data_IF_536928592050
#
_entry.id   IF_536928592050
#
_cell.length_a   1.000
_cell.length_b   1.000
_cell.length_c   1.000
_cell.angle_alpha   90.00
_cell.angle_beta   90.00
_cell.angle_gamma   90.00
#
_symmetry.space_group_name_H-M   'P 1'
#
loop_
_entity.id
_entity.type
_entity.pdbx_description
1 polymer ?
#
# COMPACT_ATOMS: atom_id res chain seq x y z
N UNK A 1 63.17 -46.09 -7.56
CA UNK A 1 63.29 -44.76 -7.46
C UNK A 1 63.06 -44.50 -9.56
N UNK A 2 61.75 -44.13 -9.30
CA UNK A 2 60.87 -43.66 -10.65
C UNK A 2 61.15 -42.58 -10.52
N UNK A 3 61.74 -41.17 -10.79
CA UNK A 3 61.06 -39.89 -11.49
C UNK A 3 60.14 -39.65 -12.08
N UNK A 4 58.95 -38.83 -11.79
CA UNK A 4 57.51 -38.61 -12.80
C UNK A 4 58.17 -37.21 -12.88
N UNK A 5 58.59 -36.75 -13.69
CA UNK A 5 58.31 -35.40 -14.49
C UNK A 5 57.03 -35.07 -14.72
N UNK A 6 56.45 -34.61 -13.85
CA UNK A 6 55.27 -33.56 -14.56
C UNK A 6 55.34 -32.82 -15.27
N UNK A 7 55.21 -32.57 -16.59
CA UNK A 7 55.57 -31.15 -17.42
C UNK A 7 54.64 -30.27 -17.49
N UNK A 8 55.21 -28.82 -17.41
CA UNK A 8 55.28 -27.93 -17.53
C UNK A 8 53.59 -27.03 -18.33
N UNK A 9 53.18 -28.30 -19.07
CA UNK A 9 52.20 -27.44 -20.15
C UNK A 9 50.93 -28.25 -19.78
N UNK A 10 50.43 -29.07 -18.33
CA UNK A 10 49.18 -29.53 -17.88
C UNK A 10 48.93 -27.98 -17.04
N UNK A 11 49.64 -27.41 -16.70
CA UNK A 11 49.06 -25.73 -15.62
C UNK A 11 48.96 -24.99 -16.18
N UNK A 12 49.11 -24.97 -17.40
CA UNK A 12 48.82 -23.73 -18.31
C UNK A 12 47.64 -24.10 -18.79
N UNK A 13 46.70 -25.50 -19.09
CA UNK A 13 45.40 -25.18 -19.34
C UNK A 13 44.23 -25.39 -18.18
N UNK A 14 44.75 -25.41 -17.35
CA UNK A 14 43.71 -24.96 -15.88
C UNK A 14 43.71 -23.49 -15.33
N UNK A 15 44.55 -22.45 -16.36
CA UNK A 15 44.05 -21.31 -15.90
C UNK A 15 43.24 -20.15 -17.05
N UNK A 16 42.98 -20.95 -18.25
CA UNK A 16 42.16 -20.38 -19.02
C UNK A 16 40.55 -20.96 -18.85
N UNK A 17 40.19 -21.83 -18.09
CA UNK A 17 39.05 -22.04 -17.93
C UNK A 17 38.17 -20.98 -16.83
N UNK A 18 38.79 -19.94 -16.63
CA UNK A 18 38.60 -19.36 -15.08
C UNK A 18 38.45 -17.66 -15.26
N UNK A 19 38.85 -17.27 -16.56
CA UNK A 19 38.95 -16.09 -17.42
C UNK A 19 37.29 -16.05 -18.28
N UNK A 20 36.62 -16.95 -18.31
CA UNK A 20 35.67 -16.51 -19.22
C UNK A 20 33.87 -17.51 -18.07
N UNK A 21 33.82 -16.17 -17.57
CA UNK A 21 32.20 -16.11 -17.26
C UNK A 21 32.02 -14.76 -16.10
N UNK A 22 32.75 -13.56 -16.51
CA UNK A 22 31.57 -12.49 -16.36
C UNK A 22 30.63 -11.68 -17.18
N UNK A 23 30.01 -12.54 -17.33
CA UNK A 23 28.60 -11.87 -18.33
C UNK A 23 28.14 -10.74 -17.15
N UNK A 24 27.88 -9.53 -17.14
CA UNK A 24 27.02 -9.02 -16.04
C UNK A 24 26.08 -9.15 -15.84
N UNK A 25 25.05 -9.86 -15.18
CA UNK A 25 24.08 -11.05 -14.82
C UNK A 25 23.35 -9.19 -14.69
N UNK A 26 22.57 -9.07 -15.78
CA UNK A 26 21.16 -7.76 -15.93
C UNK A 26 20.48 -8.12 -14.58
N UNK A 27 20.55 -7.82 -13.58
CA UNK A 27 19.29 -8.50 -12.40
C UNK A 27 18.14 -7.17 -11.89
N UNK A 28 18.56 -6.07 -12.65
CA UNK A 28 17.35 -4.94 -12.92
C UNK A 28 16.31 -5.31 -12.73
N UNK A 29 15.33 -6.37 -13.97
CA UNK A 29 13.80 -6.00 -13.78
C UNK A 29 13.47 -6.94 -13.34
N UNK A 30 13.83 -8.28 -12.80
CA UNK A 30 13.46 -8.87 -11.72
C UNK A 30 13.13 -8.44 -10.28
N UNK A 31 13.92 -7.69 -9.57
CA UNK A 31 13.84 -7.18 -8.95
C UNK A 31 13.06 -5.84 -8.66
N UNK A 32 12.68 -5.23 -9.58
CA UNK A 32 11.45 -4.32 -9.82
C UNK A 32 10.18 -4.49 -9.93
N UNK A 33 10.38 -5.82 -10.26
CA UNK A 33 9.07 -6.39 -10.84
C UNK A 33 8.64 -6.86 -8.81
N UNK A 34 9.52 -7.37 -8.31
CA UNK A 34 9.21 -8.06 -7.27
C UNK A 34 8.83 -6.35 -6.16
N UNK A 35 9.48 -5.67 -6.00
CA UNK A 35 9.33 -4.56 -5.61
C UNK A 35 7.77 -4.15 -5.82
N UNK A 36 7.41 -3.60 -6.75
CA UNK A 36 6.36 -3.37 -7.38
C UNK A 36 5.03 -4.43 -6.63
N UNK A 37 5.50 -5.61 -6.96
CA UNK A 37 4.21 -6.11 -6.28
C UNK A 37 3.99 -6.46 -5.02
N UNK A 38 5.14 -6.10 -4.48
CA UNK A 38 5.39 -5.72 -2.70
C UNK A 38 4.61 -4.49 -2.63
N UNK A 39 4.36 -3.86 -2.94
CA UNK A 39 4.25 -2.30 -2.52
C UNK A 39 2.47 -2.60 -2.81
N UNK A 40 2.06 -3.07 -4.11
CA UNK A 40 0.82 -3.36 -4.61
C UNK A 40 0.13 -4.26 -3.07
N UNK A 41 0.89 -5.37 -2.70
CA UNK A 41 0.39 -5.98 -1.28
C UNK A 41 0.30 -5.09 -0.21
N UNK A 42 1.12 -4.49 0.12
CA UNK A 42 1.01 -3.25 0.93
C UNK A 42 -0.07 -2.33 1.21
N UNK A 43 -0.57 -1.88 -0.42
CA UNK A 43 -1.61 -1.28 -0.97
C UNK A 43 -2.63 -1.58 -0.80
N UNK A 44 -3.15 -2.88 -0.81
CA UNK A 44 -3.88 -4.18 -0.53
C UNK A 44 -4.12 -4.27 0.79
N UNK A 45 -3.63 -4.11 1.82
CA UNK A 45 -3.89 -4.46 3.65
C UNK A 45 -4.34 -3.55 3.54
N UNK A 46 -4.37 -3.40 5.26
CA UNK A 46 -4.93 -2.67 6.48
C UNK A 46 -3.93 -1.36 6.98
N UNK A 47 -4.47 -0.25 6.81
CA UNK A 47 -3.81 1.08 7.41
C UNK A 47 -4.72 1.22 8.84
N UNK A 48 -3.54 1.70 9.75
CA UNK A 48 -3.87 1.66 10.95
C UNK A 48 -4.23 3.59 10.96
N UNK A 49 -5.21 3.59 11.35
CA UNK A 49 -6.30 4.65 11.49
C UNK A 49 -5.55 5.38 12.99
N UNK A 50 -4.82 6.51 13.00
CA UNK A 50 -4.26 6.92 14.73
C UNK A 50 -5.65 7.68 15.13
N UNK A 51 -5.53 7.63 16.13
CA UNK A 51 -6.58 8.12 17.50
C UNK A 51 -7.83 8.01 17.16
N UNK A 52 -8.35 7.05 16.37
CA UNK A 52 -9.57 6.60 15.65
C UNK A 52 -10.25 5.73 17.19
N UNK A 53 -11.03 6.28 17.64
CA UNK A 53 -11.99 5.56 19.11
C UNK A 53 -13.27 4.74 18.69
N UNK A 54 -13.15 3.93 19.10
CA UNK A 54 -15.05 2.73 19.08
C UNK A 54 -16.03 3.54 18.86
N UNK A 55 -15.96 4.72 19.42
CA UNK A 55 -17.06 5.64 19.33
C UNK A 55 -17.00 6.55 17.63
N UNK A 56 -15.93 6.66 17.46
CA UNK A 56 -16.09 7.22 16.17
C UNK A 56 -16.22 6.44 15.08
N UNK A 57 -15.97 5.28 15.38
CA UNK A 57 -15.82 3.94 14.28
C UNK A 57 -17.69 3.72 14.11
N UNK A 58 -18.16 4.31 15.38
CA UNK A 58 -20.12 3.90 15.77
C UNK A 58 -20.39 5.11 14.95
N UNK A 59 -20.15 6.31 15.25
CA UNK A 59 -20.36 7.36 14.79
C UNK A 59 -20.69 7.22 13.03
N UNK A 60 -19.25 6.87 12.35
CA UNK A 60 -19.17 6.77 10.96
C UNK A 60 -19.63 5.74 10.62
N UNK A 61 -20.15 4.56 11.09
CA UNK A 61 -20.98 3.24 10.40
C UNK A 61 -22.51 3.92 10.63
N UNK A 62 -22.91 4.40 11.40
CA UNK A 62 -24.00 5.02 11.96
C UNK A 62 -24.49 6.15 10.84
N UNK A 63 -23.55 6.89 10.42
CA UNK A 63 -23.45 8.04 9.12
C UNK A 63 -23.36 7.54 8.27
N UNK A 64 -22.62 6.37 7.61
CA UNK A 64 -22.84 5.35 6.52
C UNK A 64 -24.15 4.76 6.55
N UNK A 65 -24.92 4.47 7.33
CA UNK A 65 -26.62 3.90 7.47
C UNK A 65 -27.85 4.67 7.14
N UNK A 66 -26.95 6.49 7.45
CA UNK A 66 -28.27 6.86 8.06
C UNK A 66 -28.46 8.65 7.07
N UNK A 67 -27.32 8.92 6.48
CA UNK A 67 -26.83 10.18 6.65
C UNK A 67 -26.40 10.33 4.97
N UNK A 68 -26.13 9.03 4.13
CA UNK A 68 -25.46 9.13 2.84
C UNK A 68 -26.72 8.77 2.01
N UNK A 69 -26.68 9.54 1.18
CA UNK A 69 -27.31 9.49 -0.41
C UNK A 69 -26.49 8.98 -1.41
N UNK A 70 -27.19 7.58 -1.44
CA UNK A 70 -26.70 6.90 -3.00
C UNK A 70 -27.38 7.01 -4.39
N UNK A 71 -26.31 6.92 -5.69
CA UNK A 71 -26.93 7.00 -6.56
C UNK A 71 -26.43 5.33 -7.57
N UNK A 72 -27.21 4.68 -7.41
CA UNK A 72 -27.37 3.08 -8.24
C UNK A 72 -27.19 2.29 -6.99
N UNK A 73 -26.54 1.39 -7.84
CA UNK A 73 -26.62 0.24 -6.72
C UNK A 73 -25.47 -0.20 -6.84
N UNK A 74 -24.37 0.01 -7.25
CA UNK A 74 -22.67 -0.11 -7.08
C UNK A 74 -22.49 1.13 -5.73
N UNK A 75 -23.02 2.02 -5.54
CA UNK A 75 -22.46 2.70 -4.40
C UNK A 75 -23.17 2.33 -3.16
N UNK A 76 -24.46 1.84 -3.34
CA UNK A 76 -25.29 0.92 -1.98
C UNK A 76 -24.48 -0.09 -1.62
N UNK A 77 -23.78 -0.48 -2.73
CA UNK A 77 -22.68 -2.17 -2.56
C UNK A 77 -21.65 -1.43 -1.29
N UNK A 78 -20.77 -0.60 -1.86
CA UNK A 78 -19.90 -0.05 -1.38
C UNK A 78 -20.04 0.45 0.30
N UNK A 79 -21.58 1.12 0.09
CA UNK A 79 -21.68 1.62 2.01
C UNK A 79 -21.79 0.35 2.70
N UNK A 80 -22.90 -0.78 2.19
CA UNK A 80 -22.89 -1.95 2.59
C UNK A 80 -21.76 -2.78 3.27
N UNK A 81 -20.69 -2.96 1.94
CA UNK A 81 -19.21 -3.43 2.45
C UNK A 81 -18.71 -2.56 3.70
N UNK A 82 -18.49 -1.02 3.10
CA UNK A 82 -18.04 -0.19 4.45
C UNK A 82 -18.68 -0.59 5.93
N UNK A 83 -19.51 -0.33 5.93
CA UNK A 83 -20.77 -0.72 7.23
C UNK A 83 -20.13 -2.34 7.90
N UNK A 84 -20.01 -3.37 6.92
CA UNK A 84 -19.89 -4.00 7.60
C UNK A 84 -18.11 -4.73 8.13
N UNK A 85 -17.66 -3.73 7.10
CA UNK A 85 -16.13 -3.48 7.85
C UNK A 85 -15.99 -2.85 9.17
N UNK A 86 -16.61 -1.84 9.37
CA UNK A 86 -16.47 -0.86 10.69
C UNK A 86 -17.16 -1.55 11.49
N UNK A 87 -18.88 -2.52 11.78
CA UNK A 87 -18.99 -3.40 12.13
C UNK A 87 -17.91 -4.56 12.78
N UNK A 88 -16.99 -4.99 11.67
CA UNK A 88 -16.30 -6.16 12.22
C UNK A 88 -15.27 -5.39 13.29
N UNK A 89 -14.72 -4.20 12.75
CA UNK A 89 -13.49 -3.27 13.43
C UNK A 89 -14.11 -3.31 14.78
N UNK A 90 -14.91 -2.62 15.21
CA UNK A 90 -16.03 -2.13 16.42
C UNK A 90 -16.73 -3.68 17.27
N UNK A 91 -16.59 -4.90 16.96
CA UNK A 91 -16.34 -6.24 17.25
C UNK A 91 -14.87 -6.96 17.98
N UNK A 92 -13.98 -6.54 16.92
CA UNK A 92 -12.89 -6.95 17.20
C UNK A 92 -11.81 -5.93 18.38
N UNK A 93 -12.50 -4.65 18.38
CA UNK A 93 -12.12 -3.68 19.99
C UNK A 93 -13.15 -4.04 20.85
N UNK A 94 -14.24 -4.99 21.19
CA UNK A 94 -14.91 -5.39 22.06
C UNK A 94 -14.08 -6.33 23.19
N UNK A 95 -13.36 -7.03 22.21
CA UNK A 95 -12.52 -8.21 23.17
C UNK A 95 -11.77 -8.21 24.49
N UNK A 96 -11.63 -8.96 25.54
CA UNK A 96 -11.65 -8.37 27.33
C UNK A 96 -10.01 -8.41 27.26
N UNK A 97 -9.89 -7.52 27.60
CA UNK A 97 -8.20 -6.83 28.02
C UNK A 97 -7.85 -5.83 26.26
N UNK A 98 -8.47 -5.41 25.42
CA UNK A 98 -7.97 -4.69 24.74
C UNK A 98 -8.63 -3.29 24.91
N UNK A 99 -7.97 -2.27 25.76
CA UNK A 99 -8.38 -1.05 25.69
C UNK A 99 -8.32 -0.29 25.05
N UNK A 100 -9.62 0.55 24.54
CA UNK A 100 -9.74 0.92 23.01
C UNK A 100 -8.22 2.12 22.42
N UNK A 101 -7.78 2.73 23.75
CA UNK A 101 -6.44 3.21 23.77
C UNK A 101 -5.49 2.88 23.43
N UNK A 102 -5.19 1.47 23.33
CA UNK A 102 -4.07 0.98 23.06
C UNK A 102 -4.22 -0.75 21.53
N UNK A 103 -4.80 0.00 21.07
CA UNK A 103 -5.24 -1.31 19.79
C UNK A 103 -5.65 -0.03 18.63
N UNK A 104 -4.64 0.23 17.66
CA UNK A 104 -5.49 1.18 16.52
C UNK A 104 -5.74 0.86 15.84
N UNK A 105 -6.91 1.09 15.28
CA UNK A 105 -8.12 0.73 14.75
C UNK A 105 -8.04 0.49 13.22
N UNK A 106 -7.83 -0.21 12.51
CA UNK A 106 -7.24 -0.73 11.15
C UNK A 106 -8.39 -0.99 10.23
N UNK A 107 -8.37 -0.30 9.40
CA UNK A 107 -9.02 -0.20 8.14
C UNK A 107 -8.52 -0.64 7.04
N UNK A 108 -9.36 -1.56 5.64
CA UNK A 108 -8.44 -1.50 4.24
C UNK A 108 -8.27 -0.05 4.02
N UNK A 109 -7.93 0.26 2.54
CA UNK A 109 -7.44 1.18 1.75
C UNK A 109 -8.46 1.69 1.29
N UNK A 110 -9.39 0.53 0.90
CA UNK A 110 -11.00 0.87 -0.07
C UNK A 110 -11.72 1.83 0.59
N UNK A 111 -11.79 0.74 2.09
CA UNK A 111 -12.82 1.28 3.23
C UNK A 111 -12.60 2.70 3.70
N UNK A 112 -11.10 3.24 3.51
CA UNK A 112 -10.48 4.87 3.75
C UNK A 112 -11.20 5.77 2.72
N UNK A 113 -10.94 5.20 1.66
CA UNK A 113 -11.13 5.82 0.41
C UNK A 113 -12.52 6.31 0.09
N UNK A 114 -13.63 5.47 0.44
CA UNK A 114 -14.69 5.29 0.51
C UNK A 114 -15.72 6.02 0.97
N UNK A 115 -15.01 5.63 2.63
CA UNK A 115 -15.95 6.61 3.60
C UNK A 115 -15.20 7.77 3.62
N UNK A 116 -13.81 8.29 3.12
CA UNK A 116 -13.78 9.64 2.69
C UNK A 116 -14.77 10.37 1.47
N UNK A 117 -14.65 9.85 0.35
CA UNK A 117 -15.61 10.26 -0.57
C UNK A 117 -17.35 10.30 -0.15
N UNK A 118 -17.89 9.61 0.53
CA UNK A 118 -18.73 9.54 1.41
C UNK A 118 -19.12 10.33 2.14
N UNK A 119 -18.57 11.04 3.08
CA UNK A 119 -17.79 12.22 4.10
C UNK A 119 -18.06 13.48 3.28
N UNK A 120 -17.01 13.61 2.05
CA UNK A 120 -16.94 15.17 1.50
C UNK A 120 -18.56 15.07 0.63
N UNK A 121 -19.00 14.53 0.29
CA UNK A 121 -20.30 14.52 -0.33
C UNK A 121 -21.85 15.01 0.32
N UNK A 122 -21.44 14.34 1.66
CA UNK A 122 -22.74 14.76 2.82
C UNK A 122 -23.19 15.85 3.18
N UNK A 123 -24.28 15.92 3.49
CA UNK A 123 -24.76 17.11 3.93
C UNK A 123 -25.37 17.14 5.79
N UNK A 124 -24.67 18.23 6.06
CA UNK A 124 -24.23 17.95 7.20
C UNK A 124 -25.21 19.20 7.85
N UNK A 125 -26.10 19.35 9.50
CA UNK A 125 -26.72 20.35 10.41
C UNK A 125 -25.98 20.07 11.66
N UNK A 126 -25.70 20.90 12.31
CA UNK A 126 -25.55 20.70 13.75
C UNK A 126 -23.85 20.97 14.06
N UNK A 127 -23.93 21.69 15.12
CA UNK A 127 -22.43 21.84 15.15
C UNK A 127 -21.49 20.33 16.18
N UNK A 128 -22.35 19.84 16.37
CA UNK A 128 -22.17 18.04 17.16
C UNK A 128 -21.78 17.30 16.23
N UNK A 129 -22.41 17.71 15.04
CA UNK A 129 -22.40 16.64 13.64
C UNK A 129 -21.06 16.76 12.60
N UNK A 130 -20.46 18.58 13.06
CA UNK A 130 -19.79 18.95 12.51
C UNK A 130 -18.38 18.91 12.65
N UNK A 131 -18.10 18.68 14.48
CA UNK A 131 -17.40 17.83 15.00
C UNK A 131 -16.71 16.88 15.21
N UNK A 132 -17.52 16.25 14.78
CA UNK A 132 -17.26 14.42 14.61
C UNK A 132 -16.71 13.80 12.94
N UNK A 133 -17.66 14.92 12.44
CA UNK A 133 -17.28 14.86 11.17
C UNK A 133 -15.10 15.49 10.83
N UNK A 134 -15.11 16.68 10.96
CA UNK A 134 -13.87 17.00 11.39
C UNK A 134 -12.71 15.46 11.93
N UNK A 135 -13.33 15.69 13.39
CA UNK A 135 -12.31 14.77 13.77
C UNK A 135 -12.33 13.39 13.22
N UNK A 136 -12.93 12.59 12.37
CA UNK A 136 -13.21 11.55 11.57
C UNK A 136 -12.73 11.40 10.41
N UNK A 137 -12.70 12.91 9.78
CA UNK A 137 -12.12 13.17 8.82
C UNK A 137 -10.93 13.25 8.62
N UNK A 138 -9.97 13.97 9.66
CA UNK A 138 -8.82 14.22 9.85
C UNK A 138 -8.36 12.98 10.37
N UNK A 139 -8.64 12.06 10.73
CA UNK A 139 -7.90 10.68 10.64
C UNK A 139 -8.05 10.08 10.07
N UNK A 140 -8.96 9.72 9.16
CA UNK A 140 -8.93 9.20 8.03
C UNK A 140 -8.06 9.14 7.30
N UNK A 141 -7.74 10.79 6.90
CA UNK A 141 -6.85 11.47 6.01
C UNK A 141 -5.39 11.27 6.27
N UNK A 142 -5.30 10.88 7.75
CA UNK A 142 -4.14 10.85 7.85
C UNK A 142 -3.52 9.43 7.81
N UNK A 143 -4.42 8.58 7.85
CA UNK A 143 -4.39 7.48 7.33
C UNK A 143 -4.36 6.93 5.26
N UNK A 144 -4.96 8.16 5.10
CA UNK A 144 -4.93 8.27 4.03
C UNK A 144 -3.70 8.74 3.15
N UNK A 145 -3.29 9.50 3.76
CA UNK A 145 -1.77 9.99 3.32
C UNK A 145 -0.40 8.42 2.97
N UNK A 146 -0.50 7.91 4.12
CA UNK A 146 0.32 6.72 3.95
C UNK A 146 -0.29 5.91 2.63
N UNK A 147 -1.52 5.43 2.21
CA UNK A 147 -2.22 4.88 0.98
C UNK A 147 -1.67 5.61 -0.14
N UNK A 148 -1.72 6.93 0.14
CA UNK A 148 -1.36 7.81 -1.28
C UNK A 148 0.17 7.81 -1.34
N UNK A 149 1.21 7.85 -0.72
CA UNK A 149 2.22 7.54 -0.68
C UNK A 149 2.77 5.83 -1.35
N UNK A 150 1.99 5.27 -1.19
CA UNK A 150 2.27 3.88 -1.78
C UNK A 150 2.13 3.83 -3.14
N UNK A 151 1.08 4.75 -3.84
CA UNK A 151 0.19 4.75 -4.85
C UNK A 151 0.84 5.26 -5.61
N UNK A 152 1.84 6.83 -5.22
CA UNK A 152 2.72 7.32 -5.22
C UNK A 152 3.88 6.97 -5.71
N UNK A 153 4.56 5.45 -4.87
CA UNK A 153 5.86 4.58 -5.19
C UNK A 153 5.41 4.24 -6.43
N UNK A 154 4.44 3.59 -6.49
CA UNK A 154 4.04 2.37 -7.18
C UNK A 154 4.30 2.69 -8.91
N UNK A 155 3.80 4.28 -8.96
CA UNK A 155 3.27 4.95 -9.75
C UNK A 155 4.75 5.39 -10.65
N UNK A 156 6.04 5.54 -9.57
CA UNK A 156 6.96 5.87 -10.34
C UNK A 156 7.56 5.07 -10.89
N UNK A 157 7.88 3.43 -9.96
CA UNK A 157 8.41 2.38 -10.73
C UNK A 157 7.88 1.76 -11.73
N UNK A 158 5.98 2.11 -12.26
CA UNK A 158 5.58 1.46 -13.31
C UNK A 158 5.78 2.64 -14.37
N UNK A 159 6.41 4.00 -14.47
CA UNK A 159 6.36 5.14 -15.07
C UNK A 159 8.03 4.40 -16.11
N UNK A 160 7.91 3.79 -17.29
CA UNK A 160 9.50 3.81 -17.85
C UNK A 160 10.47 5.07 -17.94
N UNK A 161 11.53 4.91 -17.53
CA UNK A 161 12.30 6.11 -17.65
C UNK A 161 12.47 5.90 -19.00
N UNK A 162 12.15 7.45 -19.38
CA UNK A 162 12.15 7.50 -21.29
C UNK A 162 13.86 8.03 -21.52
N UNK A 163 14.51 7.48 -22.14
CA UNK A 163 15.81 7.04 -22.68
C UNK A 163 16.36 8.47 -22.85
N UNK A 164 17.48 9.50 -22.24
CA UNK A 164 17.16 10.81 -22.93
C UNK A 164 18.07 10.34 -24.63
N UNK A 165 16.62 11.49 -25.01
CA UNK A 165 16.79 11.36 -26.52
C UNK A 165 18.18 11.99 -27.22
N UNK A 166 19.14 10.97 -27.99
CA UNK A 166 20.60 11.78 -28.05
C UNK A 166 20.22 12.51 -29.32
N UNK A 167 20.19 13.65 -29.05
CA UNK A 167 20.02 15.39 -29.87
C UNK A 167 21.54 14.68 -30.80
N UNK A 168 20.85 13.83 -31.77
CA UNK A 168 21.66 14.27 -33.22
C UNK A 168 21.75 15.75 -33.73
N UNK A 169 23.14 16.34 -33.68
CA UNK A 169 23.78 17.40 -33.93
C UNK A 169 23.79 16.99 -35.25
N UNK A 170 23.28 17.77 -36.42
CA UNK A 170 23.32 17.56 -38.19
C UNK A 170 25.00 18.77 -38.11
N UNK A 171 25.88 17.60 -38.77
CA UNK A 171 26.85 18.09 -39.44
C UNK A 171 27.02 19.19 -40.71
#
# INVERSE_FOLDING_TARGET
MSNETVTQDEQILEQVDQLTDATPEVEEPQQELSEIESLKTQRRGHFDVPSMTQDDLKWLRNFLKNNVEFTGPNEAFVILQNHNMLLGEIENHKGEGKNSETSPVRLPAACIESCLYFLNRAKFTGLHNAQALFKVCFQLNTAYSKVHELDKAIKTLETPVEAPQTEETPA
#
